data_IF_779247944689
#
_entry.id   IF_779247944689
#
_cell.length_a   1.000
_cell.length_b   1.000
_cell.length_c   1.000
_cell.angle_alpha   90.00
_cell.angle_beta   90.00
_cell.angle_gamma   90.00
#
_symmetry.space_group_name_H-M   'P 1'
#
loop_
_entity.id
_entity.type
_entity.pdbx_description
1 polymer ?
#
# COMPACT_ATOMS: atom_id res chain seq x y z
N UNK A 1 -19.73 0.66 -7.67
CA UNK A 1 -18.61 1.23 -8.80
C UNK A 1 -17.48 1.65 -7.48
N UNK A 2 -18.16 2.28 -6.68
CA UNK A 2 -16.93 2.85 -5.30
C UNK A 2 -16.49 1.52 -4.73
N UNK A 3 -17.00 0.48 -4.44
CA UNK A 3 -16.70 -0.27 -4.04
C UNK A 3 -15.33 -1.18 -4.26
N UNK A 4 -14.87 -1.26 -5.56
CA UNK A 4 -14.12 -2.06 -6.79
C UNK A 4 -12.94 -1.02 -6.82
N UNK A 5 -13.53 0.11 -7.02
CA UNK A 5 -12.02 1.10 -6.78
C UNK A 5 -11.73 1.15 -5.20
N UNK A 6 -12.23 0.78 -4.26
CA UNK A 6 -11.83 0.70 -2.49
C UNK A 6 -10.77 -0.11 -2.70
N UNK A 7 -11.72 -1.15 -2.79
CA UNK A 7 -10.86 -2.75 -3.32
C UNK A 7 -9.58 -2.81 -4.05
N UNK A 8 -9.30 -2.25 -5.06
CA UNK A 8 -8.19 -1.96 -6.11
C UNK A 8 -7.53 -0.72 -5.59
N UNK A 9 -7.76 0.30 -5.00
CA UNK A 9 -7.07 0.82 -4.18
C UNK A 9 -5.63 0.57 -3.25
N UNK A 10 -6.48 -0.16 -2.19
CA UNK A 10 -6.17 -1.12 -1.02
C UNK A 10 -5.14 -2.33 -1.48
N UNK A 11 -5.55 -3.19 -2.61
CA UNK A 11 -5.06 -4.04 -3.63
C UNK A 11 -3.51 -3.53 -4.22
N UNK A 12 -3.52 -2.16 -4.99
CA UNK A 12 -2.71 -1.93 -5.15
C UNK A 12 -1.38 -1.44 -4.04
N UNK A 13 -2.33 -0.82 -2.85
CA UNK A 13 -1.48 -0.40 -1.74
C UNK A 13 -0.62 -1.43 -1.57
N UNK A 14 -1.30 -2.58 -0.92
CA UNK A 14 -0.57 -3.88 -0.46
C UNK A 14 0.70 -4.58 -1.29
N UNK A 15 0.15 -4.58 -2.49
CA UNK A 15 1.10 -5.15 -3.09
C UNK A 15 2.15 -4.22 -3.93
N UNK A 16 2.24 -3.08 -3.79
CA UNK A 16 3.15 -1.47 -4.28
C UNK A 16 4.51 -2.19 -3.42
N UNK A 17 5.22 -2.30 -2.09
CA UNK A 17 5.83 -2.60 -1.82
C UNK A 17 6.90 -3.84 -2.40
N UNK A 18 6.57 -4.78 -1.65
CA UNK A 18 6.60 -6.35 -2.20
C UNK A 18 6.97 -6.19 -3.72
N UNK A 19 6.45 -5.94 -5.00
CA UNK A 19 6.38 -5.66 -6.45
C UNK A 19 7.65 -4.67 -6.47
N UNK A 20 7.52 -3.99 -5.91
CA UNK A 20 9.00 -3.02 -6.15
C UNK A 20 10.17 -3.56 -5.75
N UNK A 21 9.89 -4.25 -4.30
CA UNK A 21 11.50 -4.80 -3.99
C UNK A 21 11.70 -5.87 -4.86
N UNK A 22 10.83 -7.02 -5.39
CA UNK A 22 11.15 -8.09 -6.03
C UNK A 22 11.21 -7.76 -7.63
N UNK A 23 11.01 -6.59 -7.55
CA UNK A 23 11.83 -5.96 -9.24
C UNK A 23 13.37 -5.74 -8.60
N UNK A 24 13.14 -4.90 -7.97
CA UNK A 24 14.52 -4.21 -7.61
C UNK A 24 15.49 -5.61 -7.32
N UNK A 25 15.08 -6.65 -6.45
CA UNK A 25 15.53 -8.05 -6.09
C UNK A 25 16.33 -8.80 -7.65
N UNK A 26 15.63 -8.77 -8.49
CA UNK A 26 15.90 -9.08 -10.01
C UNK A 26 16.86 -7.90 -10.67
N UNK A 27 16.50 -6.95 -10.90
CA UNK A 27 17.06 -5.93 -11.97
C UNK A 27 18.70 -5.01 -11.22
N UNK A 28 18.52 -5.16 -10.05
CA UNK A 28 19.16 -4.14 -9.23
C UNK A 28 19.08 -2.39 -9.45
N UNK A 29 17.56 -2.60 -9.76
CA UNK A 29 17.12 -1.00 -10.25
C UNK A 29 15.57 -0.81 -9.83
N UNK A 30 15.23 0.22 -9.14
CA UNK A 30 15.65 1.46 -9.45
C UNK A 30 16.81 2.17 -8.16
N UNK A 31 17.30 2.91 -7.66
CA UNK A 31 18.08 3.33 -7.22
C UNK A 31 17.41 3.40 -5.28
N UNK A 32 17.77 3.14 -4.52
CA UNK A 32 17.39 3.31 -3.34
C UNK A 32 16.12 4.45 -3.13
N UNK A 33 16.70 5.52 -3.19
CA UNK A 33 16.05 6.71 -2.81
C UNK A 33 14.69 7.09 -3.54
N UNK A 34 14.84 6.79 -5.25
CA UNK A 34 13.77 6.73 -5.99
C UNK A 34 12.37 5.32 -5.51
N UNK A 35 13.14 3.83 -4.94
CA UNK A 35 11.81 3.24 -4.63
C UNK A 35 11.37 3.42 -3.52
N UNK A 36 12.35 3.89 -2.25
CA UNK A 36 11.38 4.88 -1.19
C UNK A 36 10.55 5.84 -1.55
N UNK A 37 10.90 7.05 -2.49
CA UNK A 37 10.07 7.89 -3.04
C UNK A 37 9.02 7.37 -4.00
N UNK A 38 9.18 5.97 -4.68
CA UNK A 38 7.51 5.51 -5.35
C UNK A 38 7.02 4.70 -4.10
N UNK A 39 7.60 3.84 -3.29
CA UNK A 39 6.71 3.48 -1.81
C UNK A 39 6.07 4.11 -1.58
N UNK A 40 5.92 5.74 -0.80
CA UNK A 40 5.98 6.99 -0.13
C UNK A 40 4.86 7.25 -0.89
N UNK A 41 5.34 7.60 -1.98
CA UNK A 41 4.30 8.74 -3.24
C UNK A 41 3.01 7.80 -3.64
N UNK A 42 3.45 6.74 -4.22
CA UNK A 42 2.10 5.88 -4.85
C UNK A 42 1.60 5.20 -3.37
N UNK A 43 1.76 5.11 -2.63
CA UNK A 43 1.41 4.19 -1.31
C UNK A 43 0.56 5.25 -0.84
N UNK A 44 0.82 6.16 -0.54
CA UNK A 44 0.05 7.42 0.14
C UNK A 44 -1.20 7.87 -0.94
N UNK A 45 -1.03 8.00 -2.09
CA UNK A 45 -2.41 8.39 -3.62
C UNK A 45 -2.75 6.81 -3.30
N UNK A 46 -2.78 5.48 -3.05
CA UNK A 46 -3.82 4.47 -3.27
C UNK A 46 -4.08 4.62 -1.37
N UNK A 47 -3.35 4.91 -0.56
CA UNK A 47 -4.56 5.33 0.86
C UNK A 47 -5.26 6.58 0.35
N UNK A 48 -4.68 7.26 0.03
CA UNK A 48 -5.91 8.07 0.02
C UNK A 48 -7.23 7.88 -1.07
N UNK A 49 -6.67 7.02 -1.94
CA UNK A 49 -7.92 6.86 -2.74
C UNK A 49 -8.87 5.91 -2.03
N UNK A 50 -8.19 5.17 -1.38
CA UNK A 50 -9.03 4.17 -0.56
C UNK A 50 -10.13 4.60 0.51
N UNK A 51 -9.50 6.08 1.09
CA UNK A 51 -10.03 6.81 1.64
C UNK A 51 -11.86 7.14 0.84
N UNK A 52 -10.82 7.72 -0.11
CA UNK A 52 -12.02 8.62 -0.70
C UNK A 52 -12.84 7.80 -1.13
N UNK A 53 -12.81 6.68 -2.01
CA UNK A 53 -14.22 5.62 -2.46
C UNK A 53 -14.80 4.76 -1.39
N UNK A 54 -14.20 4.47 0.02
CA UNK A 54 -14.57 4.40 1.26
C UNK A 54 -15.94 4.97 1.24
N UNK A 55 -15.77 6.34 1.66
CA UNK A 55 -16.68 7.54 1.74
C UNK A 55 -17.70 7.66 0.58
N UNK A 56 -17.17 7.51 -0.62
CA UNK A 56 -18.18 7.72 -1.40
C UNK A 56 -19.13 6.22 -1.47
N UNK A 57 -18.72 4.65 -1.16
CA UNK A 57 -19.35 3.50 -0.75
C UNK A 57 -20.71 4.11 -0.16
N UNK A 58 -19.99 4.45 1.31
CA UNK A 58 -20.93 4.75 2.27
C UNK A 58 -21.86 5.55 1.85
N UNK A 59 -21.61 6.60 1.20
CA UNK A 59 -22.85 7.95 0.78
C UNK A 59 -23.89 6.76 -0.38
N UNK A 60 -23.55 6.02 -1.23
CA UNK A 60 -23.86 5.07 -1.90
C UNK A 60 -25.23 4.02 -1.43
N UNK A 61 -24.66 3.86 0.15
CA UNK A 61 -25.17 2.63 0.69
C UNK A 61 -26.52 4.17 1.92
N UNK A 62 -26.20 4.94 1.99
CA UNK A 62 -26.88 5.75 2.98
C UNK A 62 -28.34 6.08 1.95
N UNK A 63 -27.64 6.55 0.63
CA UNK A 63 -28.55 6.46 -1.02
C UNK A 63 -29.48 5.63 -1.25
N UNK A 64 -29.31 3.97 -0.97
CA UNK A 64 -29.95 3.17 -1.54
C UNK A 64 -30.48 2.56 -0.12
N UNK A 65 -31.06 3.51 0.99
CA UNK A 65 -31.27 2.72 2.32
C UNK A 65 -30.74 1.00 2.60
N UNK A 66 -29.40 1.14 2.55
CA UNK A 66 -28.63 -0.15 2.86
C UNK A 66 -28.20 -0.04 4.08
N UNK A 67 -27.75 -1.64 4.91
CA UNK A 67 -27.23 -1.47 5.69
C UNK A 67 -25.70 -0.70 5.87
N UNK A 68 -25.30 0.09 6.89
CA UNK A 68 -23.84 0.57 7.04
C UNK A 68 -22.79 -0.74 7.15
N UNK A 69 -21.92 -0.46 7.18
CA UNK A 69 -20.76 -1.14 7.87
C UNK A 69 -20.78 -0.34 9.11
N UNK A 70 -20.25 -1.26 10.33
CA UNK A 70 -20.07 -0.94 11.84
C UNK A 70 -18.53 -0.15 11.79
N UNK A 71 -19.02 1.10 12.26
CA UNK A 71 -17.79 1.73 12.48
C UNK A 71 -18.02 3.11 11.37
N UNK A 72 -18.83 2.75 10.52
CA UNK A 72 -18.74 4.23 9.59
C UNK A 72 -18.99 5.35 10.14
N UNK A 73 -19.54 5.67 11.88
CA UNK A 73 -19.48 6.77 12.46
C UNK A 73 -18.15 7.25 13.21
N UNK A 74 -17.29 6.34 12.81
CA UNK A 74 -15.91 6.76 13.81
C UNK A 74 -15.56 8.14 13.13
N UNK A 75 -15.17 8.60 14.37
CA UNK A 75 -14.58 10.38 13.69
C UNK A 75 -13.82 10.83 12.84
N UNK A 76 -14.07 11.65 11.74
CA UNK A 76 -13.23 12.02 10.86
C UNK A 76 -11.92 12.87 11.18
N UNK A 77 -11.56 12.27 12.15
CA UNK A 77 -10.21 12.78 12.60
C UNK A 77 -9.35 11.10 11.93
N UNK A 78 -9.73 10.54 11.94
CA UNK A 78 -9.29 9.15 10.93
C UNK A 78 -9.11 9.76 9.72
N UNK A 79 -9.76 10.10 8.81
CA UNK A 79 -9.86 10.76 7.89
C UNK A 79 -8.52 12.20 7.33
N UNK A 80 -8.29 12.75 8.52
CA UNK A 80 -7.59 14.30 8.16
C UNK A 80 -5.80 13.22 8.51
N UNK A 81 -6.04 12.28 9.54
CA UNK A 81 -5.03 11.36 9.97
C UNK A 81 -4.21 10.66 8.34
N UNK A 82 -5.18 10.25 7.45
CA UNK A 82 -5.12 9.47 6.47
C UNK A 82 -4.52 9.88 5.16
N UNK A 83 -5.58 11.65 5.71
CA UNK A 83 -4.59 12.55 4.70
C UNK A 83 -3.13 13.16 4.52
N UNK A 84 -2.81 13.05 5.86
CA UNK A 84 -1.79 14.07 6.48
C UNK A 84 -0.52 12.87 6.44
N UNK A 85 -0.56 11.84 7.26
CA UNK A 85 0.15 10.54 7.53
C UNK A 85 -0.31 9.52 7.13
N UNK A 86 -0.57 9.03 5.70
CA UNK A 86 -1.12 7.88 4.74
C UNK A 86 0.51 7.68 4.44
N UNK A 87 1.29 8.81 3.82
CA UNK A 87 2.80 8.57 3.60
C UNK A 87 3.35 7.67 4.96
N UNK A 88 3.20 7.86 6.34
CA UNK A 88 3.91 6.93 7.52
C UNK A 88 3.06 6.11 7.02
N UNK A 89 2.03 5.60 6.94
CA UNK A 89 1.88 3.91 7.03
C UNK A 89 2.26 3.57 6.11
N UNK A 90 2.27 4.32 5.08
CA UNK A 90 2.56 3.25 3.59
C UNK A 90 4.40 3.28 3.87
N UNK A 91 5.16 3.80 4.46
CA UNK A 91 6.81 3.45 4.75
C UNK A 91 6.33 2.74 5.99
N UNK A 92 5.82 2.65 7.10
CA UNK A 92 5.74 1.33 7.37
C UNK A 92 5.41 -0.12 7.37
N UNK A 93 4.04 0.49 6.89
CA UNK A 93 3.83 -1.00 6.12
C UNK A 93 4.93 -1.71 5.08
N UNK A 94 5.66 -0.88 4.93
CA UNK A 94 6.98 -1.37 4.33
C UNK A 94 8.30 -2.09 4.72
N UNK A 95 8.18 -1.74 5.95
CA UNK A 95 9.54 -1.99 6.48
C UNK A 95 9.44 -3.67 7.01
N UNK A 96 8.49 -4.77 7.06
CA UNK A 96 8.58 -6.10 6.78
C UNK A 96 8.84 -6.50 5.81
N UNK A 97 8.87 -5.43 4.49
CA UNK A 97 9.05 -6.58 3.38
C UNK A 97 10.38 -5.79 3.09
N UNK A 98 11.16 -4.96 3.56
CA UNK A 98 12.37 -4.23 3.60
C UNK A 98 13.14 -5.70 4.28
N UNK A 99 13.06 -6.24 5.45
CA UNK A 99 13.38 -7.79 6.15
C UNK A 99 13.03 -8.85 5.07
N UNK A 100 12.16 -8.75 4.61
CA UNK A 100 11.82 -10.35 3.71
C UNK A 100 13.52 -10.23 2.41
N UNK A 101 13.09 -9.21 2.16
CA UNK A 101 13.98 -8.41 1.09
C UNK A 101 15.70 -8.25 1.24
N UNK A 102 16.08 -8.07 2.43
CA UNK A 102 17.31 -8.16 2.94
C UNK A 102 17.54 -9.62 3.61
N UNK A 103 17.13 -10.52 3.66
CA UNK A 103 16.81 -11.78 4.11
C UNK A 103 17.50 -12.86 2.53
N UNK A 104 16.61 -12.25 1.96
CA UNK A 104 16.46 -12.86 0.12
C UNK A 104 17.90 -12.58 -0.34
N UNK A 105 18.65 -11.23 0.01
CA UNK A 105 19.64 -10.93 -0.81
C UNK A 105 21.35 -11.30 -0.19
N UNK A 106 20.75 -11.78 1.31
CA UNK A 106 21.70 -12.44 2.55
C UNK A 106 21.76 -14.00 1.90
N UNK A 107 20.83 -14.38 1.61
CA UNK A 107 20.39 -15.71 0.94
C UNK A 107 21.61 -16.22 -0.49
N UNK A 108 20.94 -15.19 -1.81
CA UNK A 108 21.55 -14.68 -2.54
C UNK A 108 23.18 -14.67 -2.39
N UNK A 109 23.27 -14.05 -2.03
CA UNK A 109 24.90 -13.50 -1.44
C UNK A 109 25.70 -15.16 -0.85
N UNK A 110 24.97 -15.64 -0.17
CA UNK A 110 25.53 -16.87 0.57
C UNK A 110 25.44 -18.60 -0.50
N UNK A 111 25.44 -18.00 -1.78
CA UNK A 111 24.72 -19.30 -3.07
C UNK A 111 23.73 -19.82 -2.24
N UNK A 112 22.82 -20.09 -1.34
CA UNK A 112 21.50 -20.52 -1.21
C UNK A 112 20.41 -20.39 -1.75
N UNK A 113 20.38 -19.36 -3.29
CA UNK A 113 19.78 -18.84 -3.84
C UNK A 113 20.40 -18.78 -5.68
N UNK A 114 20.04 -19.93 -6.40
CA UNK A 114 20.62 -19.94 -7.36
C UNK A 114 20.38 -18.10 -8.21
N UNK A 115 21.72 -18.23 -8.50
CA UNK A 115 21.77 -16.65 -9.86
C UNK A 115 20.55 -16.58 -10.63
N UNK A 116 19.68 -16.00 -10.42
CA UNK A 116 18.61 -16.07 -11.47
C UNK A 116 19.65 -15.07 -12.75
N UNK A 117 20.07 -15.66 -14.01
CA UNK A 117 20.65 -15.10 -14.71
C UNK A 117 19.77 -13.88 -15.51
#
# INVERSE_FOLDING_TARGET
MNEILYLLSLGLFLALPPILLIYRFKNQKPTWWLLLLLIISLGWIFIYGTFIFHDQHIADLIAQNKELPKGWDSDGASGLATMFFGWLLAFLYSLPWFGVYSLGTLAKSRGLISKSN
#
